data_IF_916753730645
#
_entry.id   IF_916753730645
#
_cell.length_a   1.000
_cell.length_b   1.000
_cell.length_c   1.000
_cell.angle_alpha   90.00
_cell.angle_beta   90.00
_cell.angle_gamma   90.00
#
_symmetry.space_group_name_H-M   'P 1'
#
loop_
_entity.id
_entity.type
_entity.pdbx_description
1 polymer ?
#
# COMPACT_ATOMS: atom_id res chain seq x y z
N UNK A 1 14.81 12.24 5.68
CA UNK A 1 15.13 10.91 6.18
C UNK A 1 14.02 10.05 5.51
N UNK A 2 14.32 9.13 4.68
CA UNK A 2 13.73 7.82 4.33
C UNK A 2 13.54 6.63 5.24
N UNK A 3 12.43 6.58 5.66
CA UNK A 3 12.67 4.71 6.90
C UNK A 3 12.60 3.83 5.77
N UNK A 4 13.79 3.89 5.19
CA UNK A 4 14.40 2.94 3.80
C UNK A 4 14.35 1.42 4.50
N UNK A 5 13.10 0.50 4.82
CA UNK A 5 13.30 -0.77 5.05
C UNK A 5 13.96 -1.59 4.33
N UNK A 6 14.69 -3.11 4.86
CA UNK A 6 15.36 -3.78 4.00
C UNK A 6 14.87 -5.07 4.35
N UNK A 7 15.14 -6.09 3.22
CA UNK A 7 14.96 -7.58 3.48
C UNK A 7 15.30 -7.60 5.10
N UNK A 8 15.01 -8.27 5.33
CA UNK A 8 15.45 -9.02 6.73
C UNK A 8 14.74 -7.92 8.23
N UNK A 9 13.82 -6.97 7.50
CA UNK A 9 13.80 -6.05 8.78
C UNK A 9 12.70 -6.40 9.74
N UNK A 10 12.74 -6.12 10.96
CA UNK A 10 11.23 -6.75 11.74
C UNK A 10 10.11 -5.43 11.27
N UNK A 11 9.53 -6.47 11.40
CA UNK A 11 7.92 -5.70 10.52
C UNK A 11 7.07 -4.77 12.42
N UNK A 12 7.04 -4.16 12.34
CA UNK A 12 6.32 -3.32 13.71
C UNK A 12 4.30 -3.38 13.14
N UNK A 13 3.27 -3.91 13.91
CA UNK A 13 2.21 -4.35 13.56
C UNK A 13 1.62 -3.20 12.26
N UNK A 14 1.91 -1.86 12.53
CA UNK A 14 2.22 -0.71 11.62
C UNK A 14 3.32 -0.03 11.05
N UNK A 15 3.79 -0.03 10.06
CA UNK A 15 4.60 1.15 9.78
C UNK A 15 4.73 2.54 8.74
N UNK A 16 4.46 3.66 9.33
CA UNK A 16 4.66 4.73 8.17
C UNK A 16 5.61 4.62 7.01
N UNK A 17 5.12 4.14 6.05
CA UNK A 17 6.27 4.32 4.51
C UNK A 17 6.16 5.61 4.19
N UNK A 18 6.87 6.21 3.30
CA UNK A 18 7.44 7.81 2.96
C UNK A 18 8.20 7.78 1.87
N UNK A 19 8.50 8.40 1.62
CA UNK A 19 9.50 8.41 0.20
C UNK A 19 9.51 10.00 -0.58
N UNK A 20 9.84 10.30 -1.60
CA UNK A 20 9.82 11.46 -2.69
C UNK A 20 9.17 11.16 -4.03
N UNK A 21 7.95 11.68 -4.47
CA UNK A 21 7.67 11.93 -5.55
C UNK A 21 7.87 13.34 -6.66
N UNK A 22 7.97 13.40 -7.85
CA UNK A 22 8.14 14.56 -8.68
C UNK A 22 7.15 15.18 -8.48
N UNK A 23 6.99 16.12 -8.44
CA UNK A 23 5.63 17.15 -9.03
C UNK A 23 5.72 16.75 -10.92
N UNK A 24 6.20 16.51 -11.37
CA UNK A 24 6.21 15.68 -12.74
C UNK A 24 5.35 14.37 -13.09
N UNK A 25 5.59 13.45 -12.07
CA UNK A 25 5.52 12.05 -11.77
C UNK A 25 3.80 11.95 -12.23
N UNK A 26 3.40 11.39 -13.46
CA UNK A 26 2.24 11.08 -14.10
C UNK A 26 1.64 10.15 -12.92
N UNK A 27 0.10 10.18 -12.09
CA UNK A 27 -0.04 9.29 -11.50
C UNK A 27 -0.03 9.26 -9.90
N UNK A 28 -0.78 8.44 -9.17
CA UNK A 28 -0.36 8.79 -7.61
C UNK A 28 -0.26 7.44 -7.26
N UNK A 29 0.37 7.90 -5.81
CA UNK A 29 1.64 7.20 -5.68
C UNK A 29 0.68 6.05 -4.92
N UNK A 30 0.37 4.45 -4.86
CA UNK A 30 -0.03 3.90 -3.66
C UNK A 30 0.79 2.90 -3.34
N UNK A 31 0.58 2.34 -1.92
CA UNK A 31 1.24 1.13 -1.02
C UNK A 31 0.43 0.27 -0.56
N UNK A 32 1.19 -1.29 -1.84
CA UNK A 32 0.16 -2.31 -1.18
C UNK A 32 1.10 -3.48 -0.53
N UNK A 33 0.28 -3.82 0.52
CA UNK A 33 1.14 -5.70 1.50
C UNK A 33 0.35 -6.10 1.18
N UNK A 34 1.49 -7.11 0.79
CA UNK A 34 1.04 -8.53 0.53
C UNK A 34 1.62 -9.51 1.53
N UNK A 35 0.42 -9.92 2.50
CA UNK A 35 1.03 -11.01 3.42
C UNK A 35 1.22 -12.79 2.79
N UNK A 36 2.07 -13.16 2.81
CA UNK A 36 2.22 -14.33 2.12
C UNK A 36 1.44 -15.47 2.52
N UNK A 37 0.61 -15.18 3.48
CA UNK A 37 -0.01 -16.79 4.77
C UNK A 37 -1.87 -16.32 4.04
N UNK A 38 -2.04 -14.91 3.62
CA UNK A 38 -3.34 -14.48 2.89
C UNK A 38 -3.09 -14.93 1.49
N UNK A 39 -2.16 -14.34 0.63
CA UNK A 39 -2.21 -14.74 -0.52
C UNK A 39 -2.74 -13.30 -1.56
N UNK A 40 -2.69 -12.36 -0.88
CA UNK A 40 -3.44 -11.27 -1.26
C UNK A 40 -2.85 -10.01 -1.20
N UNK A 41 -3.19 -9.03 -2.29
CA UNK A 41 -2.94 -7.77 -1.84
C UNK A 41 -3.55 -6.82 -1.16
N UNK A 42 -2.77 -5.56 -0.62
CA UNK A 42 -4.07 -5.11 0.17
C UNK A 42 -3.74 -3.44 0.22
N UNK A 43 -4.15 -2.44 -0.95
CA UNK A 43 -4.28 -1.10 -1.12
C UNK A 43 -4.62 -0.82 0.24
N UNK A 44 -2.87 -0.32 1.13
CA UNK A 44 -2.85 0.80 1.93
C UNK A 44 -3.65 2.47 2.29
N UNK A 45 -4.00 2.51 2.87
CA UNK A 45 -4.64 4.04 3.01
C UNK A 45 -4.29 4.54 4.53
N UNK A 46 -4.60 5.71 4.58
CA UNK A 46 -4.60 6.67 5.81
C UNK A 46 -6.47 6.85 6.07
N UNK A 47 -6.69 7.26 5.72
CA UNK A 47 -8.57 7.02 5.57
C UNK A 47 -9.65 6.48 4.68
N UNK A 48 -9.19 4.71 4.73
CA UNK A 48 -10.13 4.12 3.69
C UNK A 48 -11.87 4.37 3.73
N UNK A 49 -12.04 4.85 4.57
CA UNK A 49 -13.47 5.32 4.68
C UNK A 49 -13.57 7.05 3.81
N UNK A 50 -12.39 7.64 3.61
CA UNK A 50 -12.76 9.39 3.42
C UNK A 50 -11.83 8.61 1.64
N UNK A 51 -11.45 7.85 1.28
CA UNK A 51 -10.67 7.55 0.27
C UNK A 51 -9.35 8.13 0.32
N UNK A 52 -8.78 8.46 1.46
CA UNK A 52 -7.36 9.12 1.72
C UNK A 52 -6.44 8.03 1.91
N UNK A 53 -5.76 7.70 0.96
CA UNK A 53 -4.83 6.65 0.75
C UNK A 53 -3.50 7.49 1.23
N UNK A 54 -2.88 8.02 0.45
CA UNK A 54 -1.86 8.76 0.86
C UNK A 54 -1.70 10.51 0.91
N UNK A 55 -0.76 10.59 1.98
CA UNK A 55 -0.60 12.16 2.63
C UNK A 55 0.77 12.70 1.20
N UNK A 56 0.24 13.62 1.09
CA UNK A 56 0.81 14.20 0.38
C UNK A 56 1.68 15.88 1.25
N UNK A 57 3.01 16.53 0.69
CA UNK A 57 3.41 17.70 1.85
C UNK A 57 4.17 18.09 0.41
N UNK A 58 3.58 18.64 -0.32
CA UNK A 58 4.90 19.36 -1.94
C UNK A 58 5.13 17.76 -2.72
N UNK A 59 6.48 17.75 -2.96
CA UNK A 59 7.21 16.69 -3.47
C UNK A 59 7.18 14.80 -2.80
N UNK A 60 7.23 14.96 -1.25
CA UNK A 60 7.22 14.17 -0.35
C UNK A 60 5.50 13.55 0.21
N UNK A 61 5.62 12.13 0.48
CA UNK A 61 4.54 11.35 0.35
C UNK A 61 4.59 10.50 1.40
N UNK A 62 3.64 10.05 1.74
CA UNK A 62 3.47 9.34 3.24
C UNK A 62 2.60 8.42 3.23
N UNK A 63 2.26 7.05 3.51
CA UNK A 63 0.96 6.03 3.98
C UNK A 63 1.15 5.28 4.90
N UNK A 64 0.40 4.96 6.04
CA UNK A 64 0.60 4.03 6.92
C UNK A 64 -0.03 2.72 6.63
N UNK A 65 1.01 1.82 6.70
CA UNK A 65 0.76 0.72 6.15
C UNK A 65 1.00 -0.34 7.13
N UNK A 66 -0.58 -1.39 7.25
CA UNK A 66 -0.77 -2.09 8.58
C UNK A 66 -0.89 -3.55 8.19
N UNK A 67 -0.10 -4.08 8.62
CA UNK A 67 0.26 -5.34 8.72
C UNK A 67 -0.30 -6.63 9.51
N UNK A 68 -1.31 -6.15 10.51
CA UNK A 68 -2.14 -7.11 11.49
C UNK A 68 -0.96 -7.42 12.73
N UNK A 69 -1.89 -8.30 13.52
CA UNK A 69 -1.21 -9.07 14.60
C UNK A 69 -0.24 -10.55 14.18
N UNK A 70 -0.19 -10.39 12.70
CA UNK A 70 0.66 -11.61 12.44
C UNK A 70 1.84 -11.92 12.49
N UNK A 71 2.01 -12.47 13.90
CA UNK A 71 3.73 -12.96 14.43
C UNK A 71 4.42 -13.71 13.59
N UNK A 72 5.49 -13.17 12.49
CA UNK A 72 6.01 -15.14 11.89
C UNK A 72 5.80 -15.30 10.23
N UNK A 73 4.76 -13.82 10.25
CA UNK A 73 4.19 -13.88 8.19
C UNK A 73 5.60 -13.03 7.60
N UNK A 74 5.83 -13.71 6.61
CA UNK A 74 6.55 -12.19 5.46
C UNK A 74 5.53 -11.75 4.42
N UNK A 75 6.24 -10.55 4.51
CA UNK A 75 4.85 -9.37 3.55
C UNK A 75 5.96 -9.18 3.08
N UNK A 76 5.36 -8.73 1.38
CA UNK A 76 6.17 -7.95 0.91
C UNK A 76 5.26 -6.17 0.62
N UNK A 77 5.68 -5.48 0.43
CA UNK A 77 5.38 -4.04 0.17
C UNK A 77 5.60 -3.77 -0.88
N UNK A 78 5.01 -3.22 -1.99
CA UNK A 78 4.99 -2.94 -3.17
C UNK A 78 4.52 -1.27 -3.11
N UNK A 79 5.74 -0.27 -3.80
CA UNK A 79 4.85 0.62 -4.11
C UNK A 79 4.74 1.04 -5.66
N UNK A 80 4.16 1.55 -5.62
CA UNK A 80 3.10 1.91 -7.47
C UNK A 80 2.79 3.16 -7.65
N UNK A 81 2.96 3.78 -8.88
CA UNK A 81 2.07 4.63 -9.53
C UNK A 81 0.56 4.40 -10.17
N UNK A 82 -0.65 5.07 -9.68
CA UNK A 82 -1.33 4.21 -10.38
C UNK A 82 -1.73 5.53 -10.86
N UNK A 83 -2.07 4.78 -12.59
CA UNK A 83 -2.99 6.05 -13.21
C UNK A 83 -4.47 6.42 -12.88
N UNK A 84 -4.95 6.81 -13.72
CA UNK A 84 -5.76 7.64 -13.19
C UNK A 84 -7.28 6.72 -13.17
N UNK A 85 -7.16 5.78 -13.83
CA UNK A 85 -8.52 4.43 -14.02
C UNK A 85 -8.17 3.32 -12.82
N UNK A 86 -6.71 3.15 -12.61
CA UNK A 86 -6.26 2.34 -11.21
C UNK A 86 -6.72 3.18 -9.91
N UNK A 87 -6.24 4.43 -9.85
CA UNK A 87 -6.26 4.84 -9.19
C UNK A 87 -7.77 5.21 -8.27
N UNK A 88 -8.77 5.64 -9.26
CA UNK A 88 -10.38 5.57 -9.08
C UNK A 88 -10.79 4.05 -8.67
N UNK A 89 -10.40 3.24 -9.17
CA UNK A 89 -10.82 1.77 -8.77
C UNK A 89 -10.40 1.36 -7.77
N UNK A 90 -8.72 1.78 -7.03
CA UNK A 90 -8.14 1.24 -5.95
C UNK A 90 -8.97 1.98 -4.73
N UNK A 91 -9.29 3.17 -4.81
CA UNK A 91 -10.48 4.33 -4.36
C UNK A 91 -11.63 3.84 -3.59
N UNK A 92 -12.22 3.56 -5.31
CA UNK A 92 -13.77 3.03 -4.39
C UNK A 92 -13.72 1.56 -4.12
N UNK A 93 -12.84 0.98 -4.33
CA UNK A 93 -12.40 -0.63 -3.56
C UNK A 93 -12.31 -0.24 -2.04
N UNK A 94 -11.79 0.77 -1.39
CA UNK A 94 -11.73 1.04 0.24
C UNK A 94 -12.78 1.65 0.44
N UNK A 95 -13.36 2.49 0.01
CA UNK A 95 -14.34 2.72 0.43
C UNK A 95 -15.61 1.51 0.37
N UNK A 96 -15.80 0.99 -0.48
CA UNK A 96 -16.64 -0.25 -0.88
C UNK A 96 -16.21 -0.94 0.49
N UNK A 97 -15.13 -1.35 0.87
CA UNK A 97 -14.73 -2.29 1.93
C UNK A 97 -14.80 -1.84 3.33
N UNK A 98 -14.47 -0.67 3.76
CA UNK A 98 -15.24 0.07 4.81
C UNK A 98 -16.45 0.14 5.01
N UNK A 99 -17.64 0.53 4.10
CA UNK A 99 -18.76 0.36 4.12
C UNK A 99 -19.30 -0.64 4.62
N UNK A 100 -18.69 -1.91 4.12
CA UNK A 100 -18.97 -2.99 4.71
C UNK A 100 -17.95 -3.69 5.75
N UNK A 101 -17.63 -2.85 6.42
CA UNK A 101 -16.53 -3.38 7.58
C UNK A 101 -15.59 -4.42 7.28
N UNK A 102 -15.50 -4.79 5.96
CA UNK A 102 -14.32 -5.81 5.51
C UNK A 102 -13.70 -5.73 4.57
N UNK A 103 -12.48 -6.27 4.52
CA UNK A 103 -11.51 -5.97 3.67
C UNK A 103 -10.65 -7.47 2.81
N UNK A 104 -11.10 -7.80 2.20
CA UNK A 104 -11.21 -9.17 1.57
C UNK A 104 -9.60 -9.14 0.90
N UNK A 105 -9.31 -8.06 0.42
CA UNK A 105 -8.11 -8.20 -0.11
C UNK A 105 -8.05 -8.77 -1.96
N UNK A 106 -6.94 -8.08 -2.56
CA UNK A 106 -7.17 -8.59 -3.89
C UNK A 106 -5.91 -9.97 -4.84
N UNK A 107 -6.70 -10.40 -5.21
CA UNK A 107 -5.71 -11.66 -5.85
C UNK A 107 -4.69 -10.80 -6.57
N UNK A 108 -3.57 -11.42 -7.36
CA UNK A 108 -2.67 -10.57 -8.52
C UNK A 108 -3.69 -10.45 -9.84
N UNK A 109 -4.81 -11.33 -10.10
CA UNK A 109 -5.46 -11.27 -11.06
C UNK A 109 -6.72 -9.76 -11.07
N UNK A 110 -6.85 -9.53 -9.74
CA UNK A 110 -7.45 -8.60 -9.58
C UNK A 110 -7.30 -7.60 -9.53
N UNK A 111 -6.12 -6.97 -9.35
CA UNK A 111 -5.07 -6.03 -9.43
C UNK A 111 -5.76 -5.08 -10.68
N UNK A 112 -6.30 -4.00 -10.45
CA UNK A 112 -6.54 -2.66 -11.65
C UNK A 112 -5.36 -2.55 -12.50
N UNK A 113 -5.79 -2.75 -13.90
CA UNK A 113 -4.35 -2.60 -14.73
C UNK A 113 -4.29 -1.01 -14.77
N UNK A 114 -2.88 -0.71 -15.31
CA UNK A 114 -2.75 1.02 -15.02
C UNK A 114 -1.83 0.88 -13.87
N UNK A 115 -1.51 0.03 -12.85
CA UNK A 115 -0.18 0.01 -11.75
C UNK A 115 1.05 -0.16 -12.45
N UNK A 116 2.21 0.57 -12.36
CA UNK A 116 3.68 0.67 -12.57
C UNK A 116 4.28 0.72 -11.17
N UNK A 117 5.22 -0.73 -11.16
CA UNK A 117 5.56 -0.98 -9.97
C UNK A 117 6.88 0.30 -10.31
N UNK A 118 7.41 1.06 -8.69
CA UNK A 118 8.75 1.53 -8.76
C UNK A 118 9.69 0.71 -7.84
N UNK A 119 9.10 0.07 -6.56
CA UNK A 119 9.82 -0.88 -5.74
C UNK A 119 9.33 -2.03 -5.07
N UNK A 120 9.68 -2.47 -4.94
CA UNK A 120 9.30 -3.95 -4.08
C UNK A 120 10.42 -4.51 -2.87
N UNK A 121 9.65 -4.34 -1.54
CA UNK A 121 10.49 -5.09 -0.59
C UNK A 121 10.26 -5.68 0.18
N UNK A 122 10.50 -7.03 0.79
CA UNK A 122 10.31 -8.02 1.10
C UNK A 122 10.63 -7.56 2.64
N UNK A 123 9.63 -7.48 3.74
CA UNK A 123 9.84 -8.21 5.14
C UNK A 123 9.31 -9.17 6.18
N UNK A 124 10.18 -9.77 6.86
CA UNK A 124 9.84 -10.92 7.89
C UNK A 124 9.15 -10.68 8.87
N UNK A 125 8.45 -11.36 9.45
CA UNK A 125 7.56 -10.85 10.65
C UNK A 125 8.39 -11.47 11.61
N UNK A 126 8.51 -11.71 12.72
CA UNK A 126 9.06 -13.00 13.78
C UNK A 126 8.25 -13.21 14.91
#
# INVERSE_FOLDING_TARGET
MVNSLKDGDSVPESLVIAGTVSAEAAGTVWVLVYPYDAGRWYPQSTDACAGVHTEYEGESWRVKAWFGSGAGSEYSLAVVLADAAADARLSTLQEEWCAAGRYPGLRPVELPLGLEEKAIVMLRGR
#
